data_IF_410617756176
#
_entry.id   IF_410617756176
#
_cell.length_a   1.000
_cell.length_b   1.000
_cell.length_c   1.000
_cell.angle_alpha   90.00
_cell.angle_beta   90.00
_cell.angle_gamma   90.00
#
_symmetry.space_group_name_H-M   'P 1'
#
loop_
_entity.id
_entity.type
_entity.pdbx_description
1 polymer ?
#
# COMPACT_ATOMS: atom_id res chain seq x y z
N UNK A 1 -8.13 28.76 17.90
CA UNK A 1 -8.18 28.42 16.35
C UNK A 1 -7.00 26.70 16.14
N UNK A 2 -8.51 26.07 15.53
CA UNK A 2 -8.09 24.47 16.20
C UNK A 2 -6.74 24.34 14.37
N UNK A 3 -5.72 24.00 15.03
CA UNK A 3 -4.91 23.05 14.37
C UNK A 3 -5.45 22.18 13.09
N UNK A 4 -6.11 22.36 12.41
CA UNK A 4 -5.87 21.02 11.39
C UNK A 4 -4.92 20.77 11.59
N UNK A 5 -4.37 19.55 12.18
CA UNK A 5 -3.45 18.83 11.68
C UNK A 5 -4.18 18.07 10.06
N UNK A 6 -3.42 18.66 9.42
CA UNK A 6 -4.17 18.00 7.90
C UNK A 6 -3.08 16.83 7.89
N UNK A 7 -3.53 15.37 8.06
CA UNK A 7 -3.65 13.68 7.89
C UNK A 7 -2.70 13.49 6.71
N UNK A 8 -1.17 13.91 7.09
CA UNK A 8 -0.42 13.36 6.01
C UNK A 8 -0.11 11.68 5.85
N UNK A 9 -0.72 11.24 5.53
CA UNK A 9 -0.56 9.51 5.63
C UNK A 9 1.25 9.23 5.71
N UNK A 10 2.06 10.30 4.92
CA UNK A 10 3.64 10.27 4.77
C UNK A 10 4.38 11.14 5.43
N UNK A 11 5.29 11.21 6.13
CA UNK A 11 5.81 12.47 7.00
C UNK A 11 6.40 13.11 5.43
N UNK A 12 7.12 14.31 6.04
CA UNK A 12 7.82 15.13 4.98
C UNK A 12 9.23 14.74 4.85
N UNK A 13 9.81 14.27 5.98
CA UNK A 13 10.83 13.66 6.13
C UNK A 13 11.70 12.72 4.74
N UNK A 14 10.16 12.08 4.16
CA UNK A 14 10.60 11.08 3.24
C UNK A 14 10.21 11.47 1.95
N UNK A 15 9.11 12.74 2.22
CA UNK A 15 8.71 12.92 1.14
C UNK A 15 9.24 14.41 0.19
N UNK A 16 9.98 14.80 0.82
CA UNK A 16 10.53 16.33 0.87
C UNK A 16 12.34 16.32 1.29
N UNK A 17 12.68 15.30 2.44
CA UNK A 17 13.80 15.36 2.71
C UNK A 17 14.64 13.98 2.72
N UNK A 18 14.19 13.12 1.50
CA UNK A 18 14.70 11.83 1.98
C UNK A 18 16.45 11.90 1.02
N UNK A 19 17.38 11.47 2.37
CA UNK A 19 18.59 11.51 1.52
C UNK A 19 18.91 13.12 1.28
N UNK A 20 18.71 13.42 1.49
CA UNK A 20 19.08 15.25 2.03
C UNK A 20 20.51 15.29 2.26
N UNK A 21 21.42 15.74 1.84
CA UNK A 21 22.89 16.34 1.85
C UNK A 21 22.45 17.30 2.54
N UNK A 22 23.13 18.14 3.99
CA UNK A 22 23.46 19.06 4.32
C UNK A 22 23.24 20.48 3.08
N UNK A 23 24.66 20.34 2.41
CA UNK A 23 24.62 21.56 1.26
C UNK A 23 23.13 21.89 0.42
N UNK A 24 22.44 20.91 0.12
CA UNK A 24 21.73 20.61 -0.61
C UNK A 24 20.75 21.54 -0.70
N UNK A 25 19.83 21.21 0.37
CA UNK A 25 18.55 22.14 0.57
C UNK A 25 17.44 21.55 0.38
N UNK A 26 17.31 20.40 -0.25
CA UNK A 26 16.86 19.42 -0.95
C UNK A 26 16.46 17.91 -0.87
N UNK A 27 15.78 17.13 -0.56
CA UNK A 27 15.43 15.79 -0.74
C UNK A 27 15.25 15.40 -2.07
N UNK A 28 14.73 13.67 -1.71
CA UNK A 28 13.95 12.93 -2.93
C UNK A 28 12.67 12.66 -2.26
N UNK A 29 11.52 12.47 -3.09
CA UNK A 29 10.30 12.46 -2.62
C UNK A 29 10.16 10.41 -2.40
N UNK A 30 10.38 9.62 -1.55
CA UNK A 30 9.81 8.28 -1.39
C UNK A 30 8.53 7.78 -2.01
N UNK A 31 8.28 8.77 -2.28
CA UNK A 31 6.39 8.12 -2.58
C UNK A 31 6.36 8.41 -4.23
N UNK A 32 7.16 9.67 -4.41
CA UNK A 32 7.37 9.83 -6.22
C UNK A 32 8.20 8.29 -6.65
N UNK A 33 8.95 8.43 -5.58
CA UNK A 33 10.38 6.97 -6.23
C UNK A 33 9.29 5.49 -6.13
N UNK A 34 8.06 5.49 -5.29
CA UNK A 34 7.50 4.09 -5.29
C UNK A 34 6.50 3.97 -6.40
N UNK A 35 6.28 5.33 -6.60
CA UNK A 35 5.02 4.95 -8.03
C UNK A 35 5.52 5.02 -9.02
N UNK A 36 6.88 5.80 -9.20
CA UNK A 36 7.40 5.83 -10.69
C UNK A 36 7.96 3.40 -10.70
N UNK A 37 8.51 3.38 -9.28
CA UNK A 37 8.74 1.70 -9.17
C UNK A 37 8.12 0.77 -9.42
N UNK A 38 6.80 1.57 -9.08
CA UNK A 38 5.81 0.43 -9.53
C UNK A 38 5.39 -0.04 -10.96
N UNK A 39 5.24 1.58 -11.68
CA UNK A 39 5.39 1.43 -13.13
C UNK A 39 6.02 0.93 -13.87
N UNK A 40 7.68 1.04 -14.00
CA UNK A 40 8.99 0.67 -13.79
C UNK A 40 8.87 -1.05 -14.17
N UNK A 41 7.98 -1.53 -12.77
CA UNK A 41 7.86 -3.16 -12.86
C UNK A 41 6.61 -3.28 -13.31
N UNK A 42 6.23 -2.45 -13.91
CA UNK A 42 4.64 -2.85 -14.94
C UNK A 42 3.67 -3.57 -13.56
N UNK A 43 3.81 -3.17 -12.71
CA UNK A 43 2.80 -3.71 -11.49
C UNK A 43 1.11 -3.18 -11.51
N UNK A 44 0.61 -4.11 -12.07
CA UNK A 44 -0.64 -3.48 -12.26
C UNK A 44 -1.62 -2.76 -11.11
N UNK A 45 -2.75 -1.66 -11.86
CA UNK A 45 -2.88 -0.73 -11.18
C UNK A 45 -4.26 -1.44 -9.95
N UNK A 46 -4.37 -0.42 -9.03
CA UNK A 46 -5.04 -0.84 -7.30
C UNK A 46 -6.50 -1.82 -7.76
N UNK A 47 -7.43 -1.50 -8.85
CA UNK A 47 -8.87 -2.16 -8.86
C UNK A 47 -8.08 -3.57 -9.48
N UNK A 48 -6.99 -4.00 -10.02
CA UNK A 48 -6.76 -5.16 -10.53
C UNK A 48 -6.47 -6.31 -9.33
N UNK A 49 -5.42 -5.30 -8.22
CA UNK A 49 -5.46 -6.01 -7.05
C UNK A 49 -7.07 -6.57 -6.36
N UNK A 50 -7.49 -5.18 -5.95
CA UNK A 50 -9.07 -5.87 -5.53
C UNK A 50 -9.85 -6.75 -6.04
N UNK A 51 -9.81 -6.74 -7.62
CA UNK A 51 -10.32 -8.40 -8.31
C UNK A 51 -9.42 -9.26 -8.32
N UNK A 52 -8.38 -9.43 -7.74
CA UNK A 52 -7.73 -10.75 -7.80
C UNK A 52 -7.68 -10.65 -6.28
N UNK A 53 -7.86 -10.04 -5.02
CA UNK A 53 -8.39 -10.27 -3.65
C UNK A 53 -9.81 -10.34 -3.26
N UNK A 54 -11.13 -10.55 -4.60
CA UNK A 54 -12.21 -10.75 -4.45
C UNK A 54 -12.95 -9.37 -3.63
N UNK A 55 -12.37 -8.46 -3.83
CA UNK A 55 -13.43 -7.08 -3.08
C UNK A 55 -14.07 -6.40 -4.36
N UNK A 56 -14.10 -6.78 -5.52
CA UNK A 56 -14.68 -6.53 -6.38
C UNK A 56 -13.71 -5.06 -7.31
N UNK A 57 -14.15 -4.84 -8.44
CA UNK A 57 -13.91 -3.68 -9.24
C UNK A 57 -14.64 -2.62 -9.15
N UNK A 58 -14.54 -1.72 -9.29
CA UNK A 58 -14.96 -0.45 -8.92
C UNK A 58 -15.07 0.53 -10.73
N UNK A 59 -15.70 1.09 -10.87
CA UNK A 59 -15.90 1.20 -12.48
C UNK A 59 -16.38 2.77 -12.59
N UNK A 60 -16.41 3.05 -11.32
CA UNK A 60 -16.67 4.97 -10.91
C UNK A 60 -15.61 5.52 -9.43
N UNK A 61 -15.35 6.23 -9.50
CA UNK A 61 -14.61 6.95 -8.30
C UNK A 61 -15.41 6.89 -6.93
N UNK A 62 -16.50 7.23 -7.02
CA UNK A 62 -17.52 7.56 -6.38
C UNK A 62 -18.07 6.27 -5.48
N UNK A 63 -17.97 5.26 -6.23
CA UNK A 63 -17.86 3.20 -5.87
C UNK A 63 -16.55 3.47 -4.52
N UNK A 64 -15.80 4.26 -5.01
CA UNK A 64 -14.35 3.89 -4.01
C UNK A 64 -14.47 5.06 -2.35
N UNK A 65 -15.57 6.04 -2.52
CA UNK A 65 -16.06 6.49 -1.46
C UNK A 65 -16.20 5.38 0.02
N UNK A 66 -16.64 4.60 0.07
CA UNK A 66 -16.96 3.46 1.29
C UNK A 66 -15.49 2.78 1.47
N UNK A 67 -14.46 2.66 0.83
CA UNK A 67 -13.71 2.22 1.07
C UNK A 67 -12.20 2.95 1.20
N UNK A 68 -12.64 3.92 1.08
CA UNK A 68 -10.93 5.20 1.17
C UNK A 68 -11.61 6.09 1.79
N UNK A 69 -10.49 6.86 2.68
CA UNK A 69 -10.44 8.00 3.77
C UNK A 69 -10.56 9.63 3.30
N UNK A 70 -11.33 10.13 4.00
CA UNK A 70 -11.06 11.85 3.74
C UNK A 70 -11.26 12.49 2.44
N UNK A 71 -12.30 11.63 1.71
CA UNK A 71 -12.33 12.64 0.22
C UNK A 71 -11.06 12.35 -0.78
N UNK A 72 -10.46 11.10 -0.55
CA UNK A 72 -9.69 10.69 -1.69
C UNK A 72 -10.12 10.42 -2.81
N UNK A 73 -11.16 9.91 -2.87
CA UNK A 73 -11.51 9.24 -4.08
C UNK A 73 -12.13 10.36 -5.08
N UNK A 74 -12.69 11.77 -4.24
CA UNK A 74 -12.38 12.98 -5.28
C UNK A 74 -11.51 13.46 -5.75
N UNK A 75 -10.00 13.00 -4.81
CA UNK A 75 -8.64 13.93 -5.22
C UNK A 75 -8.03 12.39 -6.13
N UNK A 76 -8.40 11.83 -6.44
CA UNK A 76 -8.28 10.53 -7.21
C UNK A 76 -9.07 11.32 -8.64
N UNK A 77 -9.58 11.52 -8.99
CA UNK A 77 -10.65 11.93 -9.76
C UNK A 77 -10.57 13.34 -9.97
N UNK A 78 -9.26 13.62 -9.80
CA UNK A 78 -9.04 15.12 -10.29
C UNK A 78 -7.42 14.62 -11.05
N UNK A 79 -6.41 13.42 -10.91
CA UNK A 79 -5.49 13.33 -11.24
C UNK A 79 -5.39 11.67 -12.24
N UNK A 80 -6.28 11.09 -12.11
CA UNK A 80 -6.36 10.07 -12.84
C UNK A 80 -7.74 9.66 -13.66
N UNK A 81 -7.39 9.18 -15.30
CA UNK A 81 -8.85 9.57 -15.71
C UNK A 81 -10.07 8.33 -15.29
N UNK A 82 -9.34 7.31 -15.00
CA UNK A 82 -9.99 5.89 -14.39
C UNK A 82 -9.72 5.70 -13.18
N UNK A 83 -10.84 5.02 -12.68
CA UNK A 83 -9.86 4.28 -11.12
C UNK A 83 -9.06 2.98 -11.83
N UNK A 84 -9.08 2.55 -12.77
CA UNK A 84 -8.47 1.70 -13.38
C UNK A 84 -6.51 2.52 -13.17
N UNK A 85 -6.28 2.92 -13.44
CA UNK A 85 -4.90 3.82 -13.50
C UNK A 85 -4.67 4.28 -12.13
N UNK A 86 -5.52 3.89 -10.94
CA UNK A 86 -4.80 4.16 -10.07
C UNK A 86 -3.62 3.56 -9.33
N UNK A 87 -2.36 4.08 -9.01
CA UNK A 87 -1.32 2.77 -8.75
C UNK A 87 -1.67 2.53 -7.60
N UNK A 88 -1.68 0.95 -7.57
CA UNK A 88 -1.65 0.09 -6.38
C UNK A 88 -0.89 0.34 -5.07
N UNK A 89 0.29 1.43 -5.22
CA UNK A 89 1.20 1.51 -4.06
C UNK A 89 -0.36 2.89 -3.10
N UNK A 90 -0.52 3.30 -4.03
CA UNK A 90 -1.62 4.86 -3.81
C UNK A 90 -2.82 4.48 -3.11
N UNK A 91 -3.29 3.16 -4.17
CA UNK A 91 -4.85 2.83 -3.30
C UNK A 91 -5.14 2.18 -2.19
N UNK A 92 -3.89 1.20 -1.94
CA UNK A 92 -3.62 0.39 -1.32
C UNK A 92 -3.39 1.24 0.01
N UNK A 93 -2.32 1.98 0.49
CA UNK A 93 -2.28 2.87 1.96
C UNK A 93 -3.07 4.20 2.03
N UNK A 94 -4.43 3.92 0.99
CA UNK A 94 -5.43 5.12 0.84
C UNK A 94 -7.00 4.25 1.79
N UNK A 95 -6.62 3.11 1.70
CA UNK A 95 -7.64 2.16 2.19
C UNK A 95 -8.05 2.49 3.63
N UNK A 96 -9.40 2.10 4.07
CA UNK A 96 -9.63 1.86 5.44
C UNK A 96 -9.46 1.14 5.84
N UNK A 97 -8.67 1.36 7.22
CA UNK A 97 -7.84 0.26 7.85
C UNK A 97 -8.86 -0.79 8.39
N UNK A 98 -8.88 -2.41 8.21
CA UNK A 98 -9.45 -3.70 9.22
C UNK A 98 -9.85 -3.40 10.38
N UNK A 99 -10.23 -3.80 11.20
CA UNK A 99 -10.72 -3.41 12.77
C UNK A 99 -9.58 -4.58 13.01
N UNK A 100 -8.78 -4.10 13.80
CA UNK A 100 -7.70 -4.73 14.60
C UNK A 100 -6.51 -4.96 13.45
N UNK A 101 -6.46 -4.62 12.81
CA UNK A 101 -4.94 -4.35 11.61
C UNK A 101 -4.78 -2.71 11.59
N UNK A 102 -3.59 -2.91 10.63
CA UNK A 102 -2.69 -1.35 10.33
C UNK A 102 -2.73 -0.79 8.71
N UNK A 103 -3.25 -2.11 8.22
CA UNK A 103 -3.53 -1.92 6.56
C UNK A 103 -5.01 -1.79 5.75
N UNK A 104 -4.89 -1.98 4.85
CA UNK A 104 -6.44 -1.53 4.39
C UNK A 104 -6.66 -3.23 3.61
N UNK A 105 -7.87 -3.97 3.10
CA UNK A 105 -7.97 -5.16 2.44
C UNK A 105 -7.58 -5.71 1.64
N UNK A 106 -6.95 -4.75 0.60
CA UNK A 106 -6.46 -4.96 -0.75
C UNK A 106 -5.26 -5.32 -0.02
N UNK A 107 -4.26 -4.72 0.84
CA UNK A 107 -3.04 -5.00 1.19
C UNK A 107 -3.05 -6.30 2.01
N UNK A 108 -4.13 -5.77 3.07
CA UNK A 108 -3.96 -7.47 4.23
C UNK A 108 -3.75 -8.75 3.17
N UNK A 109 -4.94 -8.62 1.96
CA UNK A 109 -4.94 -10.35 0.90
C UNK A 109 -3.57 -10.55 0.30
N UNK A 110 -2.93 -8.95 -0.24
CA UNK A 110 -1.51 -9.35 -0.71
C UNK A 110 -0.46 -9.63 -0.04
N UNK A 111 -0.41 -9.32 1.44
CA UNK A 111 0.74 -9.40 2.22
C UNK A 111 0.62 -10.56 3.45
N UNK A 112 -1.03 -10.84 3.14
CA UNK A 112 -1.05 -12.17 4.13
C UNK A 112 -1.06 -13.21 3.21
N UNK A 113 -1.22 -12.92 1.80
CA UNK A 113 -0.88 -14.38 1.09
C UNK A 113 0.60 -14.73 0.61
N UNK A 114 1.09 -13.63 0.86
CA UNK A 114 2.65 -13.48 0.36
C UNK A 114 3.36 -14.17 1.77
N UNK A 115 3.23 -13.81 2.93
CA UNK A 115 3.66 -14.49 4.61
C UNK A 115 2.56 -15.54 4.46
N UNK A 116 2.18 -16.05 3.75
CA UNK A 116 1.25 -17.70 4.00
C UNK A 116 2.13 -18.48 3.04
N UNK A 117 2.53 -18.16 1.84
CA UNK A 117 3.46 -18.58 0.82
C UNK A 117 4.86 -18.84 1.50
N UNK A 118 5.22 -18.00 1.83
CA UNK A 118 7.07 -17.80 2.77
C UNK A 118 6.51 -18.92 3.48
N UNK A 119 5.67 -19.05 4.72
CA UNK A 119 5.91 -19.87 6.04
C UNK A 119 6.11 -21.05 5.34
N UNK A 120 4.68 -21.46 4.75
CA UNK A 120 4.11 -22.68 4.07
C UNK A 120 5.02 -23.42 2.96
N UNK A 121 5.96 -22.67 2.35
CA UNK A 121 7.02 -22.98 1.29
C UNK A 121 8.00 -23.34 1.66
N UNK A 122 8.61 -22.80 3.13
CA UNK A 122 10.14 -22.70 3.96
C UNK A 122 9.81 -23.87 4.65
N UNK A 123 11.03 -25.08 3.94
CA UNK A 123 11.20 -26.48 4.46
C UNK A 123 11.61 -26.14 6.16
N UNK A 124 12.40 -24.87 5.88
CA UNK A 124 12.98 -24.59 7.34
C UNK A 124 12.48 -23.76 8.32
N UNK A 125 11.07 -23.63 8.36
CA UNK A 125 10.62 -23.12 8.53
C UNK A 125 10.45 -23.39 10.47
N UNK A 126 10.72 -22.64 11.50
CA UNK A 126 11.14 -22.99 13.11
C UNK A 126 9.69 -23.78 13.66
N UNK A 127 8.95 -24.02 13.30
CA UNK A 127 7.58 -24.69 13.63
C UNK A 127 7.33 -25.75 13.00
N UNK A 128 8.01 -26.11 11.85
CA UNK A 128 7.95 -27.61 11.09
C UNK A 128 8.72 -28.72 11.78
N UNK A 129 7.88 -29.54 11.90
CA UNK A 129 8.43 -30.77 12.90
C UNK A 129 9.19 -31.47 11.89
N UNK A 130 10.27 -32.29 13.01
CA UNK A 130 10.91 -33.24 12.37
C UNK A 130 12.23 -32.72 11.08
N UNK A 131 12.68 -31.39 11.12
CA UNK A 131 13.86 -30.91 10.47
C UNK A 131 14.88 -30.81 11.32
N UNK A 132 15.86 -31.17 10.95
CA UNK A 132 17.34 -29.96 11.49
C UNK A 132 17.19 -29.00 12.07
N UNK A 133 15.85 -28.18 11.30
CA UNK A 133 15.85 -26.57 11.83
C UNK A 133 14.73 -26.81 12.29
N UNK A 134 14.20 -27.45 13.10
CA UNK A 134 13.13 -27.35 13.89
C UNK A 134 13.34 -27.24 15.68
N UNK A 135 12.87 -26.05 16.53
CA UNK A 135 12.82 -25.34 17.53
C UNK A 135 12.64 -26.62 18.53
N UNK A 136 13.46 -26.84 19.60
CA UNK A 136 12.75 -27.65 20.84
C UNK A 136 11.28 -26.66 21.59
N UNK A 137 10.36 -28.15 22.03
CA UNK A 137 9.01 -27.39 22.53
C UNK A 137 9.24 -26.68 23.57
#
# INVERSE_FOLDING_TARGET
MTLMATFSLVSLQVTEHLFEEPEDGFGRDLISINLQRAREHGVPGYNAFREWCGLGRVETFDELEPFLNNGTAMRYSKIYKHPDDIDLWSGGISERIIEGGMIGPTFACVVGRQFQNLRRGDRFWFENPNFPSSFTP
#
